data_IF_342781653186
#
_entry.id   IF_342781653186
#
_cell.length_a   1.000
_cell.length_b   1.000
_cell.length_c   1.000
_cell.angle_alpha   90.00
_cell.angle_beta   90.00
_cell.angle_gamma   90.00
#
_symmetry.space_group_name_H-M   'P 1'
#
loop_
_entity.id
_entity.type
_entity.pdbx_description
1 polymer ?
#
# COMPACT_ATOMS: atom_id res chain seq x y z
N UNK A 1 -36.43 8.41 -18.47
CA UNK A 1 -35.26 9.19 -19.28
C UNK A 1 -33.86 9.23 -19.60
N UNK A 2 -33.45 8.95 -20.60
CA UNK A 2 -31.96 8.69 -20.98
C UNK A 2 -31.60 9.66 -19.89
N UNK A 3 -30.45 9.14 -19.89
CA UNK A 3 -29.24 10.55 -19.01
C UNK A 3 -28.09 10.64 -19.97
N UNK A 4 -27.72 11.63 -20.24
CA UNK A 4 -26.27 11.97 -21.57
C UNK A 4 -25.43 12.27 -20.70
N UNK A 5 -24.60 11.21 -20.58
CA UNK A 5 -22.78 11.63 -20.12
C UNK A 5 -21.78 11.69 -20.80
N UNK A 6 -21.33 12.81 -20.77
CA UNK A 6 -20.58 13.23 -21.14
C UNK A 6 -19.18 12.93 -20.28
N UNK A 7 -18.30 12.11 -21.41
CA UNK A 7 -16.93 11.90 -20.77
C UNK A 7 -15.60 12.74 -21.25
N UNK A 8 -15.14 13.70 -20.84
CA UNK A 8 -13.82 14.36 -21.28
C UNK A 8 -12.37 13.87 -20.20
N UNK A 9 -11.73 13.37 -21.14
CA UNK A 9 -10.29 13.36 -20.58
C UNK A 9 -9.71 14.83 -20.79
N UNK A 10 -8.60 15.48 -19.69
CA UNK A 10 -8.21 16.51 -19.57
C UNK A 10 -7.02 17.01 -19.76
N UNK A 11 -6.53 15.99 -21.20
CA UNK A 11 -6.03 16.23 -21.89
C UNK A 11 -6.19 16.91 -23.41
N UNK A 12 -7.48 17.34 -23.32
CA UNK A 12 -8.10 17.92 -24.10
C UNK A 12 -7.69 19.47 -23.75
N UNK A 13 -7.95 19.56 -22.47
CA UNK A 13 -8.15 21.16 -21.66
C UNK A 13 -6.74 21.95 -22.14
N UNK A 14 -5.18 21.09 -21.93
CA UNK A 14 -4.39 22.09 -22.21
C UNK A 14 -3.68 22.03 -23.95
N UNK A 15 -4.45 21.37 -24.49
CA UNK A 15 -3.95 21.54 -25.77
C UNK A 15 -4.72 21.69 -26.65
N UNK A 16 -6.33 21.92 -27.03
CA UNK A 16 -6.69 22.40 -28.31
C UNK A 16 -7.76 23.11 -27.51
N UNK A 17 -8.39 24.51 -28.27
CA UNK A 17 -9.88 24.88 -28.66
C UNK A 17 -10.83 23.97 -28.80
N UNK A 18 -11.60 23.79 -28.48
CA UNK A 18 -12.99 22.89 -28.08
C UNK A 18 -13.04 21.70 -29.56
N UNK A 19 -12.82 20.27 -28.67
CA UNK A 19 -12.75 19.47 -29.19
C UNK A 19 -14.57 18.57 -28.57
N UNK A 20 -15.35 18.16 -29.40
CA UNK A 20 -16.62 18.12 -28.80
C UNK A 20 -16.76 16.77 -28.09
N UNK A 21 -16.80 16.93 -26.68
CA UNK A 21 -16.99 14.97 -25.93
C UNK A 21 -17.98 14.11 -26.87
N UNK A 22 -17.11 12.88 -26.56
CA UNK A 22 -18.00 12.45 -26.84
C UNK A 22 -19.88 11.81 -25.78
N UNK A 23 -20.66 12.21 -26.51
CA UNK A 23 -22.03 12.17 -25.69
C UNK A 23 -22.58 10.22 -25.38
N UNK A 24 -22.76 9.63 -24.45
CA UNK A 24 -23.29 8.70 -24.66
C UNK A 24 -24.21 8.93 -23.46
N UNK A 25 -25.28 7.93 -23.75
CA UNK A 25 -26.50 7.72 -23.35
C UNK A 25 -26.91 6.66 -22.51
N UNK A 26 -26.75 6.42 -21.48
CA UNK A 26 -26.70 5.37 -20.38
C UNK A 26 -27.85 5.36 -20.12
N UNK A 27 -28.66 3.36 -19.46
CA UNK A 27 -30.01 3.79 -18.73
C UNK A 27 -29.62 4.32 -17.27
N UNK A 28 -30.21 5.24 -16.53
CA UNK A 28 -30.31 5.36 -15.16
C UNK A 28 -29.72 4.44 -14.23
N UNK A 29 -29.82 3.05 -14.00
CA UNK A 29 -29.22 2.36 -13.70
C UNK A 29 -27.59 2.42 -13.25
N UNK A 30 -26.94 1.89 -14.83
CA UNK A 30 -25.64 2.24 -15.35
C UNK A 30 -25.15 3.14 -14.77
N UNK A 31 -25.73 4.77 -14.78
CA UNK A 31 -25.74 5.90 -14.19
C UNK A 31 -25.14 5.71 -12.55
N UNK A 32 -25.94 5.29 -11.94
CA UNK A 32 -26.12 4.78 -10.73
C UNK A 32 -24.92 4.16 -9.74
N UNK A 33 -24.64 2.82 -10.97
CA UNK A 33 -23.08 2.17 -10.70
C UNK A 33 -22.50 2.97 -10.84
N UNK A 34 -22.00 3.98 -12.57
CA UNK A 34 -21.01 4.40 -12.15
C UNK A 34 -20.36 5.60 -11.54
N UNK A 35 -21.94 6.20 -10.66
CA UNK A 35 -21.32 7.29 -9.24
C UNK A 35 -21.20 6.41 -8.00
N UNK A 36 -21.33 5.09 -7.94
CA UNK A 36 -20.74 4.10 -6.86
C UNK A 36 -19.46 3.89 -7.10
N UNK A 37 -18.92 3.97 -8.43
CA UNK A 37 -17.72 3.55 -8.89
C UNK A 37 -16.27 4.76 -9.33
N UNK A 38 -16.95 5.48 -9.53
CA UNK A 38 -16.26 6.64 -10.23
C UNK A 38 -16.09 8.43 -8.94
N UNK A 39 -14.93 9.03 -8.77
CA UNK A 39 -15.30 10.42 -8.07
C UNK A 39 -15.76 11.53 -9.22
N UNK A 40 -17.02 11.71 -8.88
CA UNK A 40 -17.28 12.56 -9.69
C UNK A 40 -16.94 14.22 -8.76
N UNK A 41 -16.53 14.94 -9.62
CA UNK A 41 -16.01 16.84 -8.71
C UNK A 41 -16.57 17.79 -9.72
N UNK A 42 -18.07 17.93 -8.80
CA UNK A 42 -18.81 18.92 -8.89
C UNK A 42 -18.16 20.45 -9.25
N UNK A 43 -16.91 21.10 -9.91
CA UNK A 43 -16.99 22.37 -10.04
C UNK A 43 -17.37 22.85 -10.20
N UNK A 44 -18.28 24.40 -10.39
CA UNK A 44 -19.07 25.27 -11.01
C UNK A 44 -18.76 25.65 -11.77
N UNK A 45 -18.05 25.77 -12.32
CA UNK A 45 -17.65 26.62 -13.71
C UNK A 45 -17.39 25.63 -14.96
N UNK A 46 -17.15 24.06 -14.48
CA UNK A 46 -17.31 22.98 -15.23
C UNK A 46 -18.40 22.32 -16.06
N UNK A 47 -19.35 22.47 -14.55
CA UNK A 47 -20.97 22.09 -14.98
C UNK A 47 -21.86 23.27 -15.33
N UNK A 48 -21.06 24.35 -15.51
CA UNK A 48 -21.43 25.59 -16.18
C UNK A 48 -21.68 25.67 -17.85
N UNK A 49 -20.44 24.99 -18.14
CA UNK A 49 -20.14 24.80 -19.89
C UNK A 49 -20.63 23.94 -20.19
N UNK A 50 -20.96 22.58 -19.75
CA UNK A 50 -21.65 21.44 -20.35
C UNK A 50 -23.21 21.56 -19.67
N UNK A 51 -23.93 22.12 -18.93
CA UNK A 51 -24.96 22.48 -19.00
C UNK A 51 -25.08 23.28 -20.23
N UNK A 52 -24.46 24.33 -20.39
CA UNK A 52 -24.91 24.75 -21.86
C UNK A 52 -24.58 24.20 -22.82
N UNK A 53 -23.89 23.24 -23.00
CA UNK A 53 -24.16 22.09 -24.20
C UNK A 53 -24.61 20.96 -24.27
N UNK A 54 -25.69 20.94 -23.37
CA UNK A 54 -26.19 20.14 -23.62
C UNK A 54 -26.79 19.11 -22.38
N UNK A 55 -25.49 18.79 -22.01
CA UNK A 55 -25.47 17.81 -20.70
C UNK A 55 -26.15 17.99 -19.79
N UNK A 56 -26.72 17.02 -19.09
CA UNK A 56 -27.17 17.03 -17.80
C UNK A 56 -26.56 16.83 -16.50
N UNK A 57 -25.04 15.90 -16.81
CA UNK A 57 -24.54 15.39 -15.63
C UNK A 57 -23.12 15.25 -16.55
N UNK A 58 -21.63 15.88 -16.08
CA UNK A 58 -20.32 15.64 -16.10
C UNK A 58 -19.42 15.05 -15.50
N UNK A 59 -18.99 14.29 -15.93
CA UNK A 59 -18.04 12.88 -15.09
C UNK A 59 -16.45 13.49 -15.51
N UNK A 60 -15.97 14.24 -14.72
CA UNK A 60 -14.33 14.53 -14.91
C UNK A 60 -13.61 13.50 -14.81
N UNK A 61 -12.61 13.06 -15.90
CA UNK A 61 -11.59 12.60 -15.19
C UNK A 61 -10.29 12.92 -14.23
N UNK A 62 -10.65 12.34 -13.08
CA UNK A 62 -9.06 13.24 -12.60
C UNK A 62 -7.95 12.97 -13.18
N UNK A 63 -7.70 14.23 -13.82
CA UNK A 63 -5.98 14.18 -14.04
C UNK A 63 -5.06 13.53 -13.35
N UNK A 64 -4.80 12.05 -13.56
CA UNK A 64 -4.01 11.34 -13.04
C UNK A 64 -2.39 11.44 -13.02
N UNK A 65 -2.47 13.17 -12.47
CA UNK A 65 -1.08 13.77 -12.21
C UNK A 65 0.82 13.30 -12.24
N UNK A 66 0.53 11.90 -12.84
CA UNK A 66 1.86 11.45 -12.83
C UNK A 66 1.81 11.54 -14.41
N UNK A 67 3.24 11.97 -14.90
CA UNK A 67 3.59 12.27 -16.09
C UNK A 67 3.86 10.35 -17.03
N UNK A 68 3.11 10.31 -18.04
CA UNK A 68 3.06 9.36 -19.02
C UNK A 68 4.58 8.99 -18.64
N UNK A 69 5.03 7.26 -18.70
CA UNK A 69 6.38 7.02 -18.61
C UNK A 69 7.82 7.44 -17.75
N UNK A 70 6.50 8.13 -16.29
CA UNK A 70 7.67 8.61 -15.56
C UNK A 70 8.28 7.81 -15.02
N UNK A 71 7.37 6.67 -14.72
CA UNK A 71 8.24 5.01 -14.31
C UNK A 71 8.61 4.19 -15.04
N UNK A 72 10.11 4.40 -15.86
CA UNK A 72 10.33 3.29 -16.81
C UNK A 72 10.23 2.39 -16.02
N UNK A 73 11.09 1.72 -15.07
CA UNK A 73 11.79 0.70 -14.37
C UNK A 73 10.52 -0.60 -14.04
N UNK A 74 9.50 0.62 -13.37
CA UNK A 74 8.14 -0.40 -13.04
C UNK A 74 7.71 -0.56 -14.16
N UNK A 75 7.05 0.31 -15.11
CA UNK A 75 6.82 -0.08 -16.49
C UNK A 75 7.43 -1.31 -17.13
N UNK A 76 8.72 -1.54 -17.24
CA UNK A 76 9.14 -2.36 -17.68
C UNK A 76 8.95 -3.78 -16.69
N UNK A 77 9.25 -3.93 -15.58
CA UNK A 77 8.61 -4.76 -14.81
C UNK A 77 7.29 -5.43 -14.77
N UNK A 78 6.16 -4.36 -14.96
CA UNK A 78 4.89 -4.84 -15.71
C UNK A 78 4.73 -4.95 -16.74
N UNK A 79 5.66 -4.68 -17.47
CA UNK A 79 5.59 -5.59 -18.89
C UNK A 79 5.99 -7.04 -19.31
N UNK A 80 7.09 -7.54 -18.20
CA UNK A 80 7.74 -8.72 -17.98
C UNK A 80 6.45 -9.62 -17.47
N UNK A 81 5.82 -8.89 -16.48
CA UNK A 81 4.77 -10.01 -15.65
C UNK A 81 3.86 -10.26 -16.84
N UNK A 82 3.21 -9.32 -18.30
CA UNK A 82 2.42 -9.51 -18.70
C UNK A 82 2.76 -10.28 -20.00
N UNK A 83 4.17 -10.41 -20.09
CA UNK A 83 5.07 -10.98 -20.93
C UNK A 83 5.15 -12.73 -20.34
N UNK A 84 4.65 -12.82 -19.17
CA UNK A 84 4.83 -13.86 -18.39
C UNK A 84 6.24 -14.76 -18.02
N UNK A 85 7.24 -13.36 -17.73
CA UNK A 85 8.75 -13.74 -17.68
C UNK A 85 9.52 -13.11 -16.49
N UNK A 86 8.83 -12.14 -15.96
CA UNK A 86 9.09 -12.27 -14.05
C UNK A 86 8.69 -11.76 -12.97
N UNK A 87 8.40 -11.70 -12.11
CA UNK A 87 7.47 -11.07 -11.13
C UNK A 87 7.72 -9.19 -11.13
N UNK A 88 7.01 -8.72 -10.41
CA UNK A 88 6.94 -7.13 -10.03
C UNK A 88 6.71 -7.14 -8.96
N UNK A 89 7.15 -6.14 -8.02
CA UNK A 89 7.20 -6.27 -6.40
C UNK A 89 7.22 -4.51 -5.98
N UNK A 90 5.85 -3.88 -5.67
CA UNK A 90 5.79 -2.91 -5.39
C UNK A 90 5.34 -2.79 -3.89
N UNK A 91 5.89 -1.56 -3.24
CA UNK A 91 5.41 -1.60 -2.04
C UNK A 91 4.88 -0.17 -1.33
N UNK A 92 3.76 -0.62 -0.33
CA UNK A 92 3.37 0.70 0.42
C UNK A 92 3.82 0.93 1.84
N UNK A 93 4.67 2.34 1.99
CA UNK A 93 5.09 2.06 3.26
C UNK A 93 4.94 3.36 3.59
N UNK A 94 3.84 3.32 4.64
CA UNK A 94 2.97 4.31 5.64
C UNK A 94 2.53 4.02 7.29
N UNK A 95 1.49 4.98 7.23
CA UNK A 95 1.15 4.83 8.91
C UNK A 95 -0.29 3.77 9.05
N UNK A 96 -1.28 4.35 9.71
CA UNK A 96 -2.38 4.04 10.32
C UNK A 96 -3.37 3.89 8.89
N UNK A 97 -2.88 4.78 7.94
CA UNK A 97 -4.12 4.93 6.37
C UNK A 97 -3.28 3.23 5.50
N UNK A 98 -2.43 2.88 5.63
CA UNK A 98 -1.78 1.66 4.88
C UNK A 98 -2.39 0.34 5.22
N UNK A 99 -2.62 0.51 6.85
CA UNK A 99 -3.02 -0.75 7.11
C UNK A 99 -4.85 -1.24 7.10
N UNK A 100 -5.56 -0.14 6.75
CA UNK A 100 -6.51 -0.66 6.01
C UNK A 100 -7.79 0.13 7.06
N UNK A 101 -8.73 -0.28 6.33
CA UNK A 101 -10.44 0.25 7.08
C UNK A 101 -10.43 0.04 8.36
N UNK A 102 -10.19 1.38 9.20
CA UNK A 102 -10.96 1.31 10.19
C UNK A 102 -9.31 1.31 11.21
N UNK A 103 -8.66 1.31 10.60
CA UNK A 103 -7.14 1.27 11.68
C UNK A 103 -7.09 2.75 12.07
N UNK A 104 -8.53 2.89 13.29
CA UNK A 104 -8.33 4.26 14.09
C UNK A 104 -8.48 4.11 15.26
N UNK A 105 -7.92 4.86 16.35
CA UNK A 105 -8.05 5.41 17.39
C UNK A 105 -8.60 4.60 18.32
N UNK A 106 -8.06 3.50 19.35
CA UNK A 106 -8.69 2.19 19.85
C UNK A 106 -9.71 1.70 19.38
N UNK A 107 -9.53 0.45 18.84
CA UNK A 107 -9.88 -1.03 18.91
C UNK A 107 -11.18 -1.16 17.64
N UNK A 108 -11.52 0.25 17.15
CA UNK A 108 -12.17 0.59 16.18
C UNK A 108 -11.53 0.33 15.08
N UNK A 109 -11.99 -0.99 14.43
CA UNK A 109 -12.20 -1.76 12.51
C UNK A 109 -10.96 -2.01 12.48
N UNK A 110 -10.32 -2.36 12.95
CA UNK A 110 -8.74 -3.56 12.74
C UNK A 110 -9.22 -4.82 12.37
N UNK A 111 -10.58 -5.48 12.97
CA UNK A 111 -10.74 -6.51 12.44
C UNK A 111 -10.76 -6.88 10.87
N UNK A 112 -10.54 -7.83 10.25
CA UNK A 112 -10.46 -7.97 9.14
C UNK A 112 -9.76 -6.86 7.92
N UNK A 113 -9.13 -5.69 8.73
CA UNK A 113 -8.71 -4.91 7.89
C UNK A 113 -7.73 -5.04 6.73
N UNK A 114 -7.07 -5.56 7.10
CA UNK A 114 -6.38 -6.29 6.07
C UNK A 114 -6.82 -6.16 4.69
N UNK A 115 -7.69 -7.15 4.14
CA UNK A 115 -8.46 -7.28 3.59
C UNK A 115 -8.64 -5.86 2.49
N UNK A 116 -9.19 -4.88 3.07
CA UNK A 116 -10.20 -3.76 2.93
C UNK A 116 -8.74 -2.56 3.08
N UNK A 117 -7.37 -3.01 2.75
CA UNK A 117 -6.10 -2.32 2.40
C UNK A 117 -5.67 -1.66 1.47
N UNK A 118 -5.23 -0.52 1.44
CA UNK A 118 -4.98 -0.01 0.22
C UNK A 118 -3.88 -0.63 -1.30
N UNK A 119 -3.23 -1.45 -0.16
CA UNK A 119 -2.56 -2.53 -1.44
C UNK A 119 -3.60 -3.97 -1.72
N UNK A 120 -4.46 -4.15 -1.15
CA UNK A 120 -4.73 -5.22 -1.34
C UNK A 120 -5.93 -4.91 -2.92
N UNK A 121 -6.86 -3.44 -2.36
CA UNK A 121 -7.65 -3.06 -3.28
C UNK A 121 -6.84 -2.28 -4.97
N UNK A 122 -5.39 -1.75 -4.39
CA UNK A 122 -5.09 -2.03 -5.66
C UNK A 122 -4.47 -3.12 -6.62
N UNK A 123 -4.47 -4.16 -5.73
CA UNK A 123 -4.36 -5.32 -6.59
C UNK A 123 -5.56 -6.20 -7.02
N UNK A 124 -6.24 -5.85 -6.24
CA UNK A 124 -7.66 -6.20 -7.02
C UNK A 124 -8.16 -5.37 -8.22
N UNK A 125 -7.82 -4.18 -8.51
CA UNK A 125 -7.96 -3.63 -9.67
C UNK A 125 -7.58 -3.66 -10.60
N UNK A 126 -5.76 -3.56 -10.38
CA UNK A 126 -5.35 -4.44 -11.33
C UNK A 126 -5.65 -5.88 -12.08
N UNK A 127 -6.30 -6.64 -11.38
CA UNK A 127 -6.05 -8.21 -11.61
C UNK A 127 -7.81 -7.80 -12.47
N UNK A 128 -8.23 -6.90 -12.33
CA UNK A 128 -9.64 -6.58 -12.71
C UNK A 128 -10.14 -5.97 -14.38
N UNK A 129 -8.52 -5.46 -14.63
CA UNK A 129 -8.19 -4.42 -15.80
C UNK A 129 -7.24 -5.48 -16.60
N UNK A 130 -6.42 -6.75 -16.35
CA UNK A 130 -6.21 -7.70 -16.79
C UNK A 130 -4.57 -7.77 -16.28
N UNK A 131 -4.02 -6.87 -15.19
CA UNK A 131 -2.82 -6.98 -14.97
C UNK A 131 -2.87 -8.27 -13.88
N UNK A 132 -2.81 -9.21 -13.55
CA UNK A 132 -1.97 -10.43 -12.63
C UNK A 132 -1.38 -9.54 -11.72
N UNK A 133 -2.03 -9.13 -10.42
CA UNK A 133 -1.73 -8.58 -9.15
C UNK A 133 -2.29 -9.44 -8.00
N UNK A 134 -1.34 -9.62 -7.13
CA UNK A 134 -1.73 -9.94 -5.72
C UNK A 134 -1.41 -9.70 -4.53
N UNK A 135 -1.75 -9.17 -3.33
CA UNK A 135 -1.61 -9.08 -1.79
C UNK A 135 -0.94 -10.16 -1.59
N UNK A 136 -0.34 -11.03 -1.38
CA UNK A 136 0.37 -11.88 -0.62
C UNK A 136 1.55 -11.74 0.04
N UNK A 137 1.45 -10.83 1.17
CA UNK A 137 2.36 -10.63 2.14
C UNK A 137 1.91 -10.12 3.32
N UNK A 138 2.79 -10.80 4.27
CA UNK A 138 2.32 -9.94 5.26
C UNK A 138 3.93 -9.41 5.97
N UNK A 139 3.93 -8.26 6.96
CA UNK A 139 5.01 -7.48 7.16
C UNK A 139 5.57 -7.45 8.80
N UNK A 140 4.37 -7.91 9.30
CA UNK A 140 4.53 -7.58 11.47
C UNK A 140 3.72 -6.13 11.50
N UNK A 141 3.12 -5.55 10.23
CA UNK A 141 2.62 -4.32 10.62
C UNK A 141 1.75 -3.88 11.75
N UNK A 142 2.63 -2.91 11.84
CA UNK A 142 2.95 -2.56 13.49
C UNK A 142 1.94 -1.82 14.36
N UNK A 143 2.04 -2.00 15.66
CA UNK A 143 0.98 -2.38 16.83
C UNK A 143 -0.35 -2.21 16.63
N UNK A 144 -0.86 -3.40 15.96
CA UNK A 144 -2.23 -3.63 15.41
C UNK A 144 -2.70 -4.76 16.71
N UNK A 145 -1.91 -4.97 17.59
CA UNK A 145 -2.02 -5.84 18.87
C UNK A 145 -1.63 -4.71 20.11
N UNK A 146 -1.32 -3.88 20.17
CA UNK A 146 -0.76 -2.71 21.20
C UNK A 146 -2.06 -1.82 21.83
N UNK A 147 -2.66 -1.48 21.22
CA UNK A 147 -4.13 -0.40 20.85
C UNK A 147 -5.58 -1.66 21.22
N UNK A 148 -5.49 -2.45 20.96
CA UNK A 148 -6.39 -3.48 21.65
C UNK A 148 -5.79 -4.46 22.80
N UNK A 149 -5.98 -4.20 24.03
CA UNK A 149 -6.03 -5.68 24.51
C UNK A 149 -6.52 -7.00 24.07
N UNK A 150 -5.96 -7.62 23.91
CA UNK A 150 -5.93 -9.16 23.27
C UNK A 150 -6.44 -9.37 21.47
N UNK A 151 -6.29 -8.27 20.97
CA UNK A 151 -5.98 -8.23 19.16
C UNK A 151 -5.39 -9.25 19.27
N UNK A 152 -5.36 -10.39 18.31
CA UNK A 152 -4.72 -11.11 17.18
C UNK A 152 -3.98 -10.47 15.98
N UNK A 153 -2.55 -10.70 15.36
CA UNK A 153 -2.67 -10.49 14.08
C UNK A 153 -3.79 -11.24 13.27
N UNK A 154 -4.44 -12.31 13.65
CA UNK A 154 -5.12 -13.11 13.01
C UNK A 154 -6.44 -12.54 12.72
N UNK A 155 -7.18 -11.72 13.74
CA UNK A 155 -8.30 -10.89 13.53
C UNK A 155 -8.00 -9.58 12.91
N UNK A 156 -6.75 -9.38 12.53
CA UNK A 156 -6.52 -8.26 11.50
C UNK A 156 -6.31 -8.58 9.79
N UNK A 157 -5.74 -9.96 9.82
CA UNK A 157 -5.23 -10.80 8.44
C UNK A 157 -5.80 -11.93 8.96
N UNK A 158 -7.17 -12.74 8.60
CA UNK A 158 -7.74 -13.86 8.57
C UNK A 158 -6.23 -15.08 7.81
N UNK A 159 -5.79 -14.52 7.03
CA UNK A 159 -4.45 -15.73 6.35
C UNK A 159 -3.12 -15.49 7.14
N UNK A 160 -2.83 -15.32 8.16
CA UNK A 160 -1.77 -15.36 9.39
C UNK A 160 -2.36 -15.87 10.42
N UNK A 161 -1.21 -16.88 11.08
CA UNK A 161 -1.54 -17.33 11.98
C UNK A 161 -0.14 -17.16 13.27
N UNK A 162 -0.13 -17.22 14.59
CA UNK A 162 0.73 -17.64 15.34
C UNK A 162 1.28 -19.38 15.55
N UNK A 163 2.03 -19.43 15.46
CA UNK A 163 2.65 -20.79 15.57
C UNK A 163 2.83 -21.26 16.49
N UNK A 164 3.20 -22.50 17.33
CA UNK A 164 3.40 -22.85 18.88
C UNK A 164 3.55 -21.90 19.79
N UNK A 165 2.91 -20.98 20.37
CA UNK A 165 3.37 -19.86 21.07
C UNK A 165 4.25 -18.67 21.03
N UNK A 166 4.70 -18.67 19.41
CA UNK A 166 5.38 -17.52 19.00
C UNK A 166 3.98 -16.72 19.01
N UNK A 167 5.07 -15.09 19.27
CA UNK A 167 4.56 -13.90 19.30
C UNK A 167 5.18 -12.77 18.72
N UNK A 168 4.82 -11.82 18.73
CA UNK A 168 5.61 -10.64 18.24
C UNK A 168 6.22 -9.75 19.94
N UNK A 169 7.13 -8.57 19.78
CA UNK A 169 7.55 -8.30 20.97
C UNK A 169 6.29 -7.20 21.56
N UNK A 170 6.09 -7.00 23.07
CA UNK A 170 4.76 -6.59 23.55
C UNK A 170 5.21 -4.65 23.90
N UNK A 171 6.33 -4.74 24.06
CA UNK A 171 6.89 -3.51 24.05
C UNK A 171 6.80 -2.56 23.15
N UNK A 172 6.42 -2.70 21.65
CA UNK A 172 7.19 -2.28 20.47
C UNK A 172 8.27 -1.24 20.79
N UNK A 173 9.32 -2.13 20.99
CA UNK A 173 10.22 -1.13 20.43
C UNK A 173 11.49 -1.76 20.00
N UNK A 174 10.88 -2.68 19.66
CA UNK A 174 11.97 -3.96 18.16
C UNK A 174 10.57 -3.52 17.03
N UNK A 175 10.91 -2.88 16.09
CA UNK A 175 10.12 -2.51 15.16
C UNK A 175 10.98 -2.47 13.59
N UNK A 176 10.14 -2.63 13.12
CA UNK A 176 11.00 -2.92 11.59
C UNK A 176 10.17 -2.56 10.35
N UNK A 177 10.72 -2.78 8.93
CA UNK A 177 9.85 -2.24 7.87
C UNK A 177 8.39 -1.83 7.92
N UNK A 178 7.43 -3.15 8.30
CA UNK A 178 5.96 -3.19 8.66
C UNK A 178 5.49 -2.72 10.02
N UNK A 179 6.20 -3.11 10.62
CA UNK A 179 6.23 -3.30 12.46
C UNK A 179 6.39 -4.11 13.21
N UNK A 180 6.04 -4.93 14.38
CA UNK A 180 6.53 -5.47 15.03
C UNK A 180 6.80 -7.06 14.68
N UNK A 181 8.19 -7.11 14.86
CA UNK A 181 8.74 -8.47 14.12
C UNK A 181 8.05 -9.72 15.08
N UNK A 182 7.49 -11.23 13.90
CA UNK A 182 7.48 -12.60 14.78
C UNK A 182 9.04 -12.55 15.59
N UNK A 183 8.86 -13.08 16.70
CA UNK A 183 9.75 -13.79 17.74
C UNK A 183 9.65 -15.46 17.78
N UNK A 184 10.41 -15.88 17.24
CA UNK A 184 10.60 -17.18 16.90
C UNK A 184 11.95 -17.99 17.77
N UNK A 185 11.71 -17.71 19.25
CA UNK A 185 13.03 -17.94 19.76
C UNK A 185 12.88 -19.53 20.59
N UNK A 186 12.48 -20.79 19.78
CA UNK A 186 12.39 -21.87 20.22
C UNK A 186 12.09 -22.38 18.94
N UNK A 187 12.40 -24.21 18.67
CA UNK A 187 12.34 -24.95 17.47
C UNK A 187 10.78 -25.31 17.21
N UNK A 188 10.40 -24.99 16.10
CA UNK A 188 9.27 -25.04 15.62
C UNK A 188 7.98 -23.49 15.87
N UNK A 189 8.48 -22.70 16.57
CA UNK A 189 7.97 -21.50 16.78
C UNK A 189 7.87 -20.87 15.68
N UNK A 190 6.89 -20.09 15.22
CA UNK A 190 6.86 -19.57 14.14
C UNK A 190 5.49 -18.88 13.61
N UNK A 191 5.45 -18.53 12.23
CA UNK A 191 4.09 -18.00 11.70
C UNK A 191 3.45 -18.96 10.66
N UNK A 192 2.33 -18.64 10.71
CA UNK A 192 2.01 -19.50 9.34
C UNK A 192 0.85 -18.37 8.32
N UNK A 193 1.34 -18.65 7.07
CA UNK A 193 0.33 -17.71 6.29
C UNK A 193 -0.50 -18.54 4.97
N UNK A 194 -1.71 -18.03 4.64
CA UNK A 194 -2.50 -18.69 3.93
C UNK A 194 -2.75 -17.79 2.27
N UNK A 195 -1.98 -17.98 1.53
CA UNK A 195 -2.01 -16.90 0.58
C UNK A 195 -3.64 -17.15 -0.38
N UNK A 196 -4.05 -16.55 -0.41
CA UNK A 196 -5.01 -15.88 -1.42
C UNK A 196 -5.82 -14.88 -2.29
N UNK A 197 -6.91 -15.26 -2.94
CA UNK A 197 -7.32 -14.52 -4.09
C UNK A 197 -7.52 -12.94 -3.80
N UNK A 198 -7.61 -11.82 -4.25
CA UNK A 198 -7.53 -10.43 -3.69
C UNK A 198 -9.27 -10.31 -3.81
N UNK A 199 -9.51 -10.98 -4.80
CA UNK A 199 -11.10 -10.90 -4.95
C UNK A 199 -11.80 -12.09 -4.79
N UNK A 200 -11.14 -13.39 -4.04
CA UNK A 200 -11.87 -14.13 -3.41
C UNK A 200 -11.08 -14.63 -2.27
N UNK A 201 -11.31 -14.43 -1.22
CA UNK A 201 -10.51 -14.19 -0.20
C UNK A 201 -10.33 -15.84 0.49
N UNK A 202 -11.61 -16.45 0.28
CA UNK A 202 -11.92 -17.95 0.73
C UNK A 202 -11.03 -19.02 0.10
N UNK A 203 -10.53 -18.72 -1.18
CA UNK A 203 -9.67 -19.53 -2.06
C UNK A 203 -8.15 -19.23 -2.64
N UNK A 204 -7.62 -19.92 -1.86
CA UNK A 204 -6.09 -20.48 -1.81
C UNK A 204 -5.70 -20.03 -3.05
N UNK A 205 -4.30 -19.50 -2.78
CA UNK A 205 -3.88 -19.39 -4.51
C UNK A 205 -2.44 -20.38 -4.66
N UNK A 206 -2.01 -21.03 -6.12
CA UNK A 206 -1.33 -22.03 -6.02
C UNK A 206 0.25 -20.69 -5.60
N UNK A 207 1.29 -21.65 -5.21
CA UNK A 207 2.76 -20.84 -4.96
C UNK A 207 3.64 -22.01 -5.19
N UNK A 208 4.71 -21.49 -5.28
CA UNK A 208 5.84 -22.13 -5.13
C UNK A 208 7.47 -21.20 -4.76
N UNK A 209 6.89 -20.40 -4.29
CA UNK A 209 7.90 -19.40 -3.76
C UNK A 209 7.70 -18.51 -3.19
N UNK A 210 8.61 -18.29 -2.18
CA UNK A 210 8.29 -17.55 -0.63
C UNK A 210 9.96 -16.94 -0.87
N UNK A 211 9.48 -15.34 -0.46
CA UNK A 211 10.55 -14.53 -0.36
C UNK A 211 10.30 -14.20 1.29
N UNK A 212 11.51 -14.68 1.79
CA UNK A 212 11.56 -14.49 3.20
C UNK A 212 12.17 -12.95 3.65
N UNK A 213 11.68 -12.20 4.50
CA UNK A 213 12.44 -11.31 5.66
C UNK A 213 12.53 -11.42 6.78
N UNK A 214 13.82 -11.22 6.97
CA UNK A 214 14.24 -11.89 8.22
C UNK A 214 15.36 -10.88 8.89
N UNK A 215 15.77 -10.76 9.85
CA UNK A 215 16.42 -10.12 10.76
C UNK A 215 17.79 -10.96 11.02
N UNK A 216 19.36 -11.28 10.77
CA UNK A 216 20.37 -11.99 10.52
C UNK A 216 21.18 -11.99 12.14
N UNK A 217 20.83 -11.68 13.10
CA UNK A 217 21.32 -11.17 14.36
C UNK A 217 22.18 -12.53 14.78
N UNK A 218 21.81 -13.97 15.01
CA UNK A 218 21.89 -14.90 15.98
C UNK A 218 22.40 -15.86 14.70
N UNK A 219 23.56 -17.14 15.50
CA UNK A 219 23.50 -17.98 14.62
C UNK A 219 22.30 -18.94 15.17
N UNK A 220 21.27 -19.32 13.61
CA UNK A 220 20.16 -19.79 13.75
C UNK A 220 19.88 -20.32 12.63
N UNK A 221 18.70 -20.49 12.45
CA UNK A 221 18.14 -20.91 10.86
C UNK A 221 16.33 -21.42 10.98
N UNK A 222 15.63 -20.84 10.24
CA UNK A 222 14.89 -20.94 9.68
C UNK A 222 14.34 -22.03 8.53
N UNK A 223 13.20 -22.95 9.00
CA UNK A 223 12.47 -23.74 8.01
C UNK A 223 11.17 -23.42 6.98
N UNK A 224 11.17 -23.42 6.17
CA UNK A 224 10.17 -22.99 5.19
C UNK A 224 9.67 -24.01 4.77
N UNK A 225 7.94 -24.19 4.54
CA UNK A 225 7.28 -25.46 3.98
C UNK A 225 5.78 -24.85 4.08
N UNK A 226 4.94 -25.84 3.03
CA UNK A 226 3.90 -25.99 2.23
C UNK A 226 2.74 -27.22 3.42
N UNK A 227 1.85 -27.03 3.38
CA UNK A 227 1.04 -27.34 4.15
C UNK A 227 0.85 -29.41 3.78
N UNK A 228 0.87 -30.10 4.77
CA UNK A 228 0.99 -31.65 4.37
C UNK A 228 2.44 -31.82 4.41
N UNK A 229 3.73 -31.31 4.41
CA UNK A 229 4.76 -31.96 4.60
C UNK A 229 5.70 -33.15 3.99
N UNK A 230 5.28 -33.44 2.62
CA UNK A 230 6.25 -34.14 1.88
C UNK A 230 6.93 -33.89 1.30
N UNK A 231 7.46 -32.83 1.63
CA UNK A 231 8.83 -31.86 0.65
C UNK A 231 9.91 -31.21 1.94
N UNK A 232 10.70 -31.69 1.58
CA UNK A 232 11.68 -31.01 2.17
C UNK A 232 11.86 -29.68 2.78
N UNK A 233 11.67 -29.28 3.63
CA UNK A 233 11.85 -27.83 4.62
C UNK A 233 12.99 -27.12 3.62
N UNK A 234 13.25 -26.18 3.02
CA UNK A 234 14.28 -25.73 2.55
C UNK A 234 14.54 -24.57 4.00
N UNK A 235 15.90 -25.08 4.25
CA UNK A 235 16.41 -24.26 5.67
C UNK A 235 17.19 -22.63 5.01
N UNK A 236 17.00 -21.62 5.66
CA UNK A 236 17.59 -20.38 5.58
C UNK A 236 18.49 -20.85 7.07
N UNK A 237 19.75 -20.23 6.85
CA UNK A 237 20.74 -20.26 7.81
C UNK A 237 20.89 -18.83 8.08
N UNK A 238 20.61 -18.30 9.48
CA UNK A 238 21.85 -17.05 9.46
C UNK A 238 23.08 -17.29 10.14
N UNK A 239 23.63 -16.25 9.50
CA UNK A 239 25.36 -15.59 10.12
C UNK A 239 25.28 -15.04 11.09
N UNK A 240 24.49 -14.45 12.02
CA UNK A 240 24.70 -13.46 12.83
C UNK A 240 25.28 -12.24 12.38
N UNK A 241 25.24 -11.56 11.03
CA UNK A 241 25.95 -10.28 10.73
C UNK A 241 24.68 -9.33 11.09
N UNK A 242 24.23 -9.00 11.96
CA UNK A 242 23.00 -8.29 12.43
C UNK A 242 22.37 -7.05 11.44
N UNK A 243 22.38 -8.11 10.12
CA UNK A 243 21.43 -6.69 9.08
C UNK A 243 20.49 -7.72 8.73
N UNK A 244 19.20 -6.95 8.30
CA UNK A 244 18.10 -7.85 7.48
C UNK A 244 18.35 -8.05 6.44
N UNK A 245 18.47 -9.34 5.49
CA UNK A 245 18.20 -10.32 4.82
C UNK A 245 16.99 -10.90 3.88
N UNK A 246 17.18 -11.58 3.04
CA UNK A 246 16.10 -11.48 2.25
C UNK A 246 16.53 -12.65 1.30
N UNK A 247 15.50 -14.43 1.98
CA UNK A 247 15.85 -15.67 1.32
C UNK A 247 14.88 -15.60 0.38
N UNK A 248 14.84 -16.12 -1.01
CA UNK A 248 14.07 -16.51 -1.95
C UNK A 248 14.05 -18.06 -1.84
N UNK A 249 13.27 -18.91 -1.20
CA UNK A 249 12.56 -20.37 -0.81
C UNK A 249 11.25 -20.68 -2.04
N UNK A 250 12.38 -21.89 -2.84
CA UNK A 250 11.31 -22.66 -3.45
C UNK A 250 10.95 -23.96 -3.03
N UNK A 251 9.88 -24.38 -3.19
CA UNK A 251 8.78 -25.15 -2.90
C UNK A 251 8.11 -26.10 -3.63
N UNK A 252 7.89 -26.58 -3.54
CA UNK A 252 6.96 -27.48 -4.40
C UNK A 252 5.19 -26.76 -4.46
N UNK A 253 5.19 -26.56 -5.63
CA UNK A 253 4.13 -25.99 -5.88
C UNK A 253 2.63 -26.61 -5.65
N UNK A 254 2.19 -25.63 -4.53
CA UNK A 254 0.93 -26.15 -4.43
C UNK A 254 -0.02 -24.59 -3.73
N UNK A 255 -1.14 -25.13 -2.86
CA UNK A 255 -1.56 -23.79 -2.19
C UNK A 255 -2.22 -24.23 -0.76
N UNK A 256 -2.29 -23.46 -0.06
CA UNK A 256 -3.06 -23.65 1.30
C UNK A 256 -1.42 -23.01 2.45
N UNK A 257 -1.94 -23.33 3.61
CA UNK A 257 -0.89 -22.45 4.59
C UNK A 257 0.62 -23.04 4.32
N UNK A 258 1.43 -21.97 4.47
CA UNK A 258 2.76 -21.83 4.54
C UNK A 258 4.00 -21.68 5.92
N UNK A 259 4.20 -22.43 6.53
CA UNK A 259 5.07 -22.31 7.48
C UNK A 259 6.36 -22.12 7.53
N UNK A 260 7.02 -21.03 8.14
CA UNK A 260 8.06 -20.34 8.17
C UNK A 260 8.23 -20.37 9.44
N UNK A 261 9.11 -21.21 10.07
CA UNK A 261 9.55 -21.83 11.98
C UNK A 261 11.09 -21.87 11.85
N UNK A 262 11.38 -21.18 13.07
CA UNK A 262 12.58 -21.57 13.65
C UNK A 262 13.22 -23.16 13.46
N UNK A 263 13.85 -23.37 12.88
CA UNK A 263 14.44 -24.55 13.44
C UNK A 263 15.82 -24.85 14.33
N UNK A 264 16.31 -23.56 14.18
CA UNK A 264 17.26 -23.87 15.66
C UNK A 264 17.57 -22.58 15.97
N UNK A 265 18.63 -22.10 16.84
CA UNK A 265 18.21 -20.69 17.36
C UNK A 265 17.22 -19.71 17.83
N UNK A 266 17.70 -18.10 17.66
CA UNK A 266 16.92 -17.22 17.66
C UNK A 266 16.55 -16.69 16.30
N UNK A 267 15.86 -16.77 15.76
CA UNK A 267 15.62 -15.85 14.40
C UNK A 267 14.31 -14.89 14.46
N UNK A 268 14.33 -13.98 13.70
CA UNK A 268 13.25 -13.06 13.96
C UNK A 268 13.15 -12.79 12.15
N UNK A 269 11.67 -12.92 12.08
CA UNK A 269 10.69 -13.04 11.16
C UNK A 269 10.02 -11.56 10.67
N UNK A 270 10.70 -10.96 9.71
CA UNK A 270 10.16 -9.25 9.44
C UNK A 270 8.55 -9.58 8.62
N UNK A 271 8.98 -10.43 7.69
CA UNK A 271 7.58 -10.79 6.70
C UNK A 271 8.11 -11.59 5.59
N UNK A 272 6.93 -11.68 5.13
CA UNK A 272 7.23 -12.51 3.33
C UNK A 272 6.07 -12.29 2.35
N UNK A 273 6.53 -12.32 0.95
CA UNK A 273 5.50 -12.80 0.03
C UNK A 273 5.91 -14.26 -0.38
N UNK A 274 4.58 -14.42 -1.03
CA UNK A 274 3.94 -15.78 -1.61
C UNK A 274 3.94 -15.36 -3.18
N UNK A 275 4.73 -16.32 -4.18
CA UNK A 275 4.66 -16.26 -5.70
C UNK A 275 4.14 -17.92 -6.23
N UNK A 276 3.52 -17.77 -7.50
CA UNK A 276 3.89 -18.23 -8.27
C UNK A 276 5.14 -18.39 -9.23
N UNK A 277 6.04 -18.91 -9.42
CA UNK A 277 7.28 -18.56 -10.30
C UNK A 277 6.88 -19.16 -11.57
N UNK A 278 5.76 -19.81 -12.28
CA UNK A 278 5.58 -20.22 -13.56
C UNK A 278 4.19 -19.22 -13.72
N UNK A 279 3.30 -18.32 -12.79
CA UNK A 279 2.74 -17.25 -13.26
C UNK A 279 2.90 -15.81 -12.89
N UNK A 280 3.70 -15.32 -13.45
CA UNK A 280 3.99 -13.72 -13.13
C UNK A 280 3.19 -12.86 -13.19
N UNK A 281 3.17 -12.26 -11.66
CA UNK A 281 2.35 -11.41 -10.85
C UNK A 281 3.18 -9.98 -10.74
N UNK A 282 2.22 -8.75 -10.67
CA UNK A 282 2.26 -7.45 -9.84
C UNK A 282 2.34 -7.95 -8.22
N UNK A 283 3.33 -8.01 -7.26
CA UNK A 283 3.31 -8.16 -6.10
C UNK A 283 3.27 -7.00 -5.30
N UNK A 284 2.25 -6.64 -4.22
CA UNK A 284 1.98 -5.59 -3.71
C UNK A 284 2.24 -5.89 -2.50
N UNK A 285 3.28 -5.82 -1.70
CA UNK A 285 3.17 -5.58 -0.56
C UNK A 285 2.98 -4.33 0.16
N UNK A 286 2.11 -4.12 1.68
CA UNK A 286 2.22 -3.45 2.37
C UNK A 286 3.13 -3.36 4.10
N UNK A 287 3.60 -1.94 4.33
CA UNK A 287 4.43 -2.23 5.24
C UNK A 287 3.93 -1.00 6.11
N UNK A 288 2.71 -0.81 6.54
CA UNK A 288 1.74 -0.02 6.88
C UNK A 288 2.29 -0.12 8.58
N UNK A 289 2.23 1.10 9.78
CA UNK A 289 2.67 1.18 11.06
C UNK A 289 1.45 2.13 11.80
N UNK A 290 0.95 1.57 12.24
CA UNK A 290 0.08 2.13 13.51
C UNK A 290 0.43 3.41 14.27
N UNK A 291 -0.28 4.39 13.92
CA UNK A 291 0.20 5.91 14.84
C UNK A 291 2.08 6.00 14.62
N UNK A 292 2.35 5.55 13.44
CA UNK A 292 4.09 5.72 12.92
C UNK A 292 3.86 7.51 12.71
N UNK A 293 5.19 7.56 12.31
CA UNK A 293 5.57 8.99 12.12
C UNK A 293 7.17 8.54 11.37
N UNK A 294 7.56 9.42 10.39
CA UNK A 294 8.74 9.42 9.95
C UNK A 294 9.92 9.98 10.99
N UNK A 295 9.35 10.79 11.94
CA UNK A 295 10.42 11.70 12.80
C UNK A 295 10.29 11.29 14.25
N UNK A 296 9.50 10.20 14.94
CA UNK A 296 9.31 9.66 16.05
C UNK A 296 10.67 8.94 16.53
N UNK A 297 11.28 8.60 17.42
CA UNK A 297 12.59 8.38 18.19
C UNK A 297 12.57 6.51 17.35
N UNK A 298 10.99 6.39 17.92
CA UNK A 298 11.04 5.05 16.78
C UNK A 298 10.41 4.52 15.35
N UNK A 299 10.47 6.29 15.26
CA UNK A 299 10.09 6.26 13.44
C UNK A 299 10.81 5.65 12.08
N UNK A 300 10.71 5.64 11.52
CA UNK A 300 11.51 5.10 9.98
C UNK A 300 12.80 5.75 10.06
N UNK A 301 13.02 6.61 10.25
CA UNK A 301 14.20 7.45 10.05
C UNK A 301 15.01 7.80 11.18
N UNK A 302 14.04 7.98 12.25
CA UNK A 302 15.54 8.33 13.88
C UNK A 302 15.58 7.32 14.40
N UNK A 303 14.97 5.97 14.35
CA UNK A 303 14.69 4.84 14.75
C UNK A 303 16.77 4.25 14.76
N UNK A 304 17.24 4.05 15.93
CA UNK A 304 18.50 3.51 16.11
C UNK A 304 18.56 2.34 16.08
N UNK A 305 17.36 1.19 15.98
CA UNK A 305 17.25 -0.18 15.48
C UNK A 305 17.89 -0.34 14.35
N UNK A 306 18.36 -1.56 13.77
CA UNK A 306 18.62 -1.43 12.81
C UNK A 306 17.45 -2.21 11.94
N UNK A 307 16.52 -2.20 12.21
CA UNK A 307 15.99 -3.42 11.47
C UNK A 307 14.56 -2.65 10.54
N UNK A 308 14.81 -1.07 10.74
CA UNK A 308 13.59 -0.62 9.57
C UNK A 308 14.37 0.71 9.24
N UNK A 309 13.58 1.28 8.03
CA UNK A 309 14.57 2.82 7.33
C UNK A 309 14.29 2.38 5.72
N UNK A 310 14.75 3.32 5.34
CA UNK A 310 15.49 3.41 3.94
C UNK A 310 16.28 2.55 3.10
N UNK A 311 17.49 2.09 4.12
CA UNK A 311 18.59 1.07 3.81
C UNK A 311 17.79 -0.41 4.24
N UNK A 312 17.13 -0.31 5.12
CA UNK A 312 15.92 -1.58 5.40
C UNK A 312 14.72 -2.14 4.11
N UNK A 313 14.70 -0.91 3.84
CA UNK A 313 13.78 -1.50 2.75
C UNK A 313 13.84 -1.02 0.93
N UNK A 314 15.33 -0.71 1.33
CA UNK A 314 16.42 -0.92 -0.32
C UNK A 314 16.14 -2.38 -0.80
N UNK A 315 16.59 -3.17 0.90
CA UNK A 315 16.94 -4.81 0.53
C UNK A 315 15.48 -5.65 0.21
N UNK A 316 14.66 -5.30 -0.28
CA UNK A 316 13.96 -5.35 -0.73
C UNK A 316 13.17 -5.52 -2.35
N UNK A 317 14.48 -5.13 -2.64
CA UNK A 317 14.48 -5.08 -4.16
C UNK A 317 12.90 -4.62 -5.03
N UNK A 318 12.22 -3.48 -4.73
CA UNK A 318 11.28 -3.25 -5.20
C UNK A 318 11.37 -3.01 -6.17
N UNK A 319 10.57 -2.61 -7.22
CA UNK A 319 10.15 -1.73 -8.35
C UNK A 319 9.92 -0.83 -8.62
N UNK A 320 8.75 -0.63 -7.46
CA UNK A 320 7.96 0.86 -7.13
C UNK A 320 7.60 0.57 -5.38
N UNK A 321 7.69 2.20 -5.00
CA UNK A 321 7.40 2.38 -3.36
C UNK A 321 6.81 3.60 -3.26
N UNK A 322 5.41 3.34 -2.69
CA UNK A 322 4.68 4.86 -2.43
C UNK A 322 5.05 4.80 -0.77
N UNK A 323 5.44 6.15 -0.85
CA UNK A 323 5.43 6.93 1.02
C UNK A 323 3.89 7.37 1.32
N UNK A 324 3.55 7.01 2.29
CA UNK A 324 2.74 7.30 2.96
C UNK A 324 2.17 7.68 4.49
N UNK A 325 3.19 8.44 4.92
CA UNK A 325 3.62 8.65 5.82
C UNK A 325 2.91 9.69 6.78
N UNK A 326 1.95 10.12 6.39
CA UNK A 326 1.23 11.55 6.00
C UNK A 326 0.57 11.89 7.69
N UNK A 327 0.03 10.86 8.27
CA UNK A 327 -0.63 11.59 9.10
C UNK A 327 -0.42 11.69 10.08
N UNK A 328 0.47 10.99 11.54
CA UNK A 328 1.30 11.60 12.91
C UNK A 328 2.44 12.82 12.59
N UNK A 329 2.60 12.90 11.17
CA UNK A 329 3.53 14.38 11.03
C UNK A 329 2.82 15.58 11.73
N UNK A 330 1.76 15.35 11.63
CA UNK A 330 0.49 16.47 11.48
C UNK A 330 0.71 16.89 12.56
N UNK A 331 0.32 15.84 13.62
CA UNK A 331 0.47 16.78 14.91
C UNK A 331 1.56 17.52 15.55
N UNK A 332 2.74 17.73 15.00
CA UNK A 332 3.98 18.34 14.68
C UNK A 332 3.73 19.57 14.97
N UNK A 333 2.58 20.27 14.58
CA UNK A 333 2.42 21.34 13.60
C UNK A 333 3.33 21.74 12.49
N UNK A 334 3.40 23.46 12.44
CA UNK A 334 4.02 23.78 11.86
C UNK A 334 5.48 23.49 11.68
N UNK A 335 5.76 23.82 12.79
CA UNK A 335 7.18 23.47 13.64
C UNK A 335 8.20 21.84 13.64
N UNK A 336 7.04 20.75 12.94
CA UNK A 336 7.37 19.42 12.27
C UNK A 336 7.46 19.66 10.96
N UNK A 337 7.61 20.75 10.14
CA UNK A 337 7.37 20.85 8.81
C UNK A 337 8.66 20.45 8.27
N UNK A 338 9.71 21.06 9.22
CA UNK A 338 11.40 20.83 8.30
C UNK A 338 11.60 19.68 8.48
N UNK A 339 11.31 19.03 9.87
CA UNK A 339 12.18 17.66 10.20
C UNK A 339 11.74 16.04 8.98
N UNK A 340 9.86 16.97 9.18
CA UNK A 340 9.24 15.55 7.75
C UNK A 340 9.97 16.21 6.51
N UNK A 341 10.17 16.63 6.14
CA UNK A 341 10.84 17.13 4.83
C UNK A 341 12.21 15.88 4.91
N UNK A 342 12.95 16.80 5.80
CA UNK A 342 14.21 16.01 6.25
C UNK A 342 14.24 14.82 6.17
N UNK A 343 13.37 14.07 7.19
CA UNK A 343 13.20 12.22 7.00
C UNK A 343 12.71 12.05 5.69
N UNK A 344 12.08 12.37 5.43
CA UNK A 344 11.00 11.75 4.07
C UNK A 344 12.14 12.22 2.28
N UNK A 345 13.10 13.12 3.04
CA UNK A 345 14.29 12.91 1.67
C UNK A 345 15.07 12.09 1.57
N UNK A 346 15.90 11.48 3.43
CA UNK A 346 16.51 10.50 3.72
C UNK A 346 16.01 9.18 2.72
N UNK A 347 15.01 9.14 3.45
CA UNK A 347 14.20 7.58 2.93
C UNK A 347 13.90 7.42 1.93
N UNK A 348 13.41 8.45 0.78
CA UNK A 348 13.42 8.14 -0.48
C UNK A 348 14.68 8.62 -0.99
N UNK A 349 16.04 8.71 -0.54
CA UNK A 349 16.94 8.83 -1.33
C UNK A 349 17.73 7.37 -0.96
N UNK A 350 17.56 7.06 -0.02
CA UNK A 350 18.12 5.58 0.45
C UNK A 350 17.42 4.65 -0.44
N UNK A 351 16.30 4.40 -0.45
CA UNK A 351 15.36 3.88 -1.44
C UNK A 351 15.83 3.57 -2.62
N UNK A 352 15.71 5.06 -3.47
CA UNK A 352 16.07 5.36 -4.65
C UNK A 352 17.24 4.60 -5.43
N UNK A 353 18.48 5.26 -4.57
CA UNK A 353 19.61 4.65 -4.52
C UNK A 353 20.01 3.18 -4.74
N UNK A 354 18.68 2.31 -4.31
CA UNK A 354 18.67 0.92 -4.49
C UNK A 354 18.21 0.28 -5.98
N UNK A 355 17.87 1.58 -6.72
CA UNK A 355 16.96 1.25 -8.01
C UNK A 355 15.63 1.47 -7.73
N UNK A 356 14.73 1.79 -6.80
CA UNK A 356 13.48 1.37 -6.52
C UNK A 356 13.02 2.88 -7.05
N UNK A 357 11.55 3.10 -7.80
CA UNK A 357 11.29 3.85 -8.49
C UNK A 357 10.35 4.91 -7.17
N UNK A 358 10.26 5.89 -6.51
CA UNK A 358 9.56 6.18 -5.42
C UNK A 358 8.32 7.28 -5.72
N UNK A 359 7.40 6.95 -5.21
CA UNK A 359 6.38 7.87 -4.98
C UNK A 359 5.96 8.08 -4.08
N UNK A 360 5.57 9.99 -3.60
CA UNK A 360 5.64 10.14 -2.79
C UNK A 360 3.77 10.93 -2.23
N UNK A 361 3.21 10.26 -1.79
CA UNK A 361 1.56 10.40 -1.48
C UNK A 361 1.79 11.92 -0.71
N UNK A 362 0.68 12.54 -1.13
CA UNK A 362 0.46 13.49 -0.47
C UNK A 362 -0.55 13.59 0.99
N UNK A 363 0.01 14.54 1.63
CA UNK A 363 -0.59 14.77 3.43
C UNK A 363 -2.09 14.90 3.53
N UNK A 364 -2.86 14.06 3.78
CA UNK A 364 -3.84 15.11 4.27
C UNK A 364 -4.49 15.57 5.63
N UNK A 365 -4.98 16.54 5.58
CA UNK A 365 -5.59 17.03 6.82
C UNK A 365 -6.10 16.16 7.93
N UNK A 366 -5.91 16.37 9.08
CA UNK A 366 -6.59 15.74 10.70
C UNK A 366 -6.91 16.26 11.18
N UNK A 367 -9.00 15.82 11.55
CA UNK A 367 -9.51 16.31 12.15
C UNK A 367 -11.14 16.86 10.97
N UNK A 368 -12.11 17.57 11.61
CA UNK A 368 -13.37 17.78 11.16
C UNK A 368 -13.37 19.59 10.48
N UNK A 369 -11.70 19.67 10.24
CA UNK A 369 -11.59 21.02 9.37
C UNK A 369 -11.14 20.67 8.15
N UNK A 370 -11.45 21.38 7.27
CA UNK A 370 -11.11 21.48 5.83
C UNK A 370 -9.42 21.48 6.06
N UNK A 371 -8.86 21.02 4.84
CA UNK A 371 -7.31 21.92 4.81
C UNK A 371 -7.10 23.31 4.87
N UNK A 372 -6.11 23.46 5.74
CA UNK A 372 -5.00 24.13 6.05
C UNK A 372 -4.10 24.61 6.14
N UNK A 373 -3.63 25.85 6.54
CA UNK A 373 -2.02 26.19 6.91
C UNK A 373 -1.05 25.25 7.42
N UNK A 374 -1.42 24.56 8.16
CA UNK A 374 -0.29 23.09 8.71
C UNK A 374 -0.42 22.52 7.31
N UNK A 375 -1.28 21.79 6.89
CA UNK A 375 -1.59 20.74 6.16
C UNK A 375 -1.24 20.84 4.42
N UNK A 376 -1.11 22.13 4.60
CA UNK A 376 -0.52 22.58 3.07
C UNK A 376 0.83 23.01 2.88
N UNK A 377 1.61 23.51 4.20
CA UNK A 377 2.92 22.96 4.82
C UNK A 377 3.39 21.53 4.39
N UNK A 378 2.87 20.97 5.08
CA UNK A 378 3.33 19.36 4.96
C UNK A 378 3.15 18.99 3.25
N UNK A 379 2.34 19.42 2.80
CA UNK A 379 1.67 19.09 1.07
C UNK A 379 3.33 19.91 0.18
N UNK A 380 3.25 20.90 0.61
CA UNK A 380 4.27 21.98 -0.27
C UNK A 380 6.16 20.70 0.37
N UNK A 381 6.25 20.61 1.12
CA UNK A 381 7.46 20.08 1.64
C UNK A 381 7.35 18.84 1.16
N UNK A 382 6.23 17.93 0.75
CA UNK A 382 6.30 16.63 0.17
C UNK A 382 7.04 16.73 -1.34
N UNK A 383 5.42 18.37 -1.53
CA UNK A 383 5.86 18.24 -3.42
C UNK A 383 7.84 19.02 -3.60
N UNK A 384 8.20 19.43 -2.65
CA UNK A 384 9.69 20.06 -2.90
C UNK A 384 10.77 18.80 -2.65
N UNK A 385 10.39 17.93 -1.64
CA UNK A 385 11.45 16.39 -1.71
C UNK A 385 11.16 16.11 -2.87
N UNK A 386 9.76 15.97 -3.62
CA UNK A 386 9.97 15.02 -4.46
C UNK A 386 10.53 15.68 -5.63
N UNK A 387 10.39 16.73 -5.57
CA UNK A 387 11.25 17.62 -7.18
C UNK A 387 12.54 17.36 -6.75
N UNK A 388 13.20 17.48 -5.22
CA UNK A 388 14.59 17.27 -5.25
C UNK A 388 15.40 15.80 -5.38
N UNK A 389 14.03 14.79 -5.37
CA UNK A 389 14.55 13.72 -5.35
C UNK A 389 14.54 12.76 -6.81
N UNK A 390 13.53 13.70 -7.79
CA UNK A 390 13.33 12.97 -8.72
C UNK A 390 12.37 12.36 -8.59
N UNK A 391 11.36 12.15 -7.62
CA UNK A 391 10.54 11.14 -7.63
C UNK A 391 9.33 11.62 -8.15
N UNK A 392 7.79 10.50 -7.99
CA UNK A 392 6.65 11.09 -8.41
C UNK A 392 5.61 11.36 -7.43
N UNK A 393 4.98 12.44 -7.28
CA UNK A 393 3.77 12.98 -6.70
C UNK A 393 2.62 12.19 -6.60
N UNK A 394 1.86 11.64 -5.86
CA UNK A 394 0.81 11.75 -5.99
C UNK A 394 -0.10 11.82 -4.81
N UNK A 395 -0.80 12.95 -5.44
CA UNK A 395 -2.17 13.88 -4.38
C UNK A 395 -3.31 13.17 -4.57
N UNK A 396 -2.83 11.67 -3.37
CA UNK A 396 -4.19 11.19 -3.68
C UNK A 396 -5.38 11.62 -2.68
N UNK A 397 -5.27 12.32 -1.67
CA UNK A 397 -6.03 12.31 -0.96
C UNK A 397 -7.24 14.10 -1.19
N UNK A 398 -6.07 14.98 -2.28
CA UNK A 398 -6.93 15.61 -2.94
C UNK A 398 -8.31 15.17 -4.11
N UNK A 399 -7.89 14.24 -4.05
CA UNK A 399 -8.44 13.64 -5.44
C UNK A 399 -9.49 12.70 -4.34
N UNK A 400 -9.34 11.82 -3.66
CA UNK A 400 -10.46 11.61 -2.57
C UNK A 400 -11.68 12.30 -2.22
N UNK A 401 -11.27 13.74 -1.59
CA UNK A 401 -12.09 14.47 -1.39
C UNK A 401 -11.75 16.06 -1.49
N UNK A 402 -11.91 16.69 -2.58
CA UNK A 402 -11.82 18.19 -2.63
C UNK A 402 -11.11 18.68 -0.81
N UNK A 403 -10.16 19.81 -0.79
CA UNK A 403 -9.49 20.27 0.22
C UNK A 403 -10.79 21.06 0.84
N UNK A 404 -11.40 21.85 0.54
CA UNK A 404 -12.46 22.41 1.28
C UNK A 404 -13.69 21.76 1.70
N UNK A 405 -13.66 20.43 1.47
CA UNK A 405 -14.94 19.33 1.77
C UNK A 405 -14.65 18.47 2.34
N UNK A 406 -13.30 18.29 2.90
CA UNK A 406 -13.07 17.04 3.91
C UNK A 406 -14.04 16.93 5.15
N UNK A 407 -15.47 17.62 5.33
CA UNK A 407 -15.83 17.46 6.86
C UNK A 407 -17.33 16.45 6.66
N UNK A 408 -17.25 15.62 5.45
CA UNK A 408 -18.93 15.13 5.25
C UNK A 408 -18.80 14.29 4.30
N UNK A 409 -17.81 13.45 4.39
CA UNK A 409 -18.35 12.08 2.60
C UNK A 409 -18.03 10.65 3.44
N UNK A 410 -18.67 10.10 2.90
CA UNK A 410 -18.29 8.47 3.03
C UNK A 410 -17.14 8.02 2.71
N UNK A 411 -16.22 8.70 2.89
CA UNK A 411 -14.73 8.41 2.38
C UNK A 411 -13.86 8.07 3.87
N UNK A 412 -14.24 9.28 4.77
CA UNK A 412 -14.03 9.53 6.21
C UNK A 412 -14.48 8.86 6.93
N UNK A 413 -14.09 8.38 8.45
CA UNK A 413 -14.96 7.69 9.58
C UNK A 413 -15.46 6.34 9.75
N UNK A 414 -14.14 5.87 9.08
CA UNK A 414 -14.00 3.96 9.73
C UNK A 414 -14.02 3.66 10.70
N UNK A 415 -13.99 4.78 11.74
CA UNK A 415 -13.77 4.48 13.80
C UNK A 415 -14.66 5.80 14.29
N UNK A 416 -15.40 6.60 13.25
CA UNK A 416 -15.88 7.64 14.01
C UNK A 416 -15.04 8.42 14.01
N UNK A 417 -13.68 9.13 13.32
CA UNK A 417 -13.23 10.20 13.55
C UNK A 417 -12.73 10.73 11.91
N UNK A 418 -12.54 11.66 11.48
CA UNK A 418 -12.69 12.13 10.54
C UNK A 418 -10.95 11.90 9.97
N UNK A 419 -9.93 11.21 10.85
CA UNK A 419 -8.29 10.95 10.80
C UNK A 419 -8.68 9.47 9.66
N UNK A 420 -9.37 8.55 9.80
CA UNK A 420 -9.02 7.51 8.83
C UNK A 420 -10.08 7.01 8.14
N UNK A 421 -9.55 6.55 7.13
CA UNK A 421 -10.31 6.29 5.80
C UNK A 421 -11.50 5.19 6.20
N UNK A 422 -12.60 5.25 6.12
CA UNK A 422 -13.61 4.29 5.77
C UNK A 422 -13.24 3.19 4.98
N UNK A 423 -14.24 2.39 4.97
CA UNK A 423 -13.94 0.96 3.96
C UNK A 423 -13.85 0.93 2.23
N UNK A 424 -14.92 2.28 2.42
CA UNK A 424 -15.13 2.87 0.67
C UNK A 424 -13.89 3.52 0.25
N UNK A 425 -13.24 4.50 1.20
CA UNK A 425 -12.08 5.29 1.22
C UNK A 425 -10.92 4.88 0.66
N UNK A 426 -10.40 3.69 1.47
CA UNK A 426 -9.45 2.41 1.24
C UNK A 426 -9.51 2.08 0.15
N UNK A 427 -10.67 1.49 -0.45
CA UNK A 427 -10.80 0.82 -1.84
C UNK A 427 -10.56 1.86 -2.70
N UNK A 428 -10.78 3.39 -2.63
CA UNK A 428 -10.53 4.46 -3.18
C UNK A 428 -9.48 4.49 -3.57
N UNK A 429 -9.24 4.79 -2.27
CA UNK A 429 -7.11 5.34 -2.52
C UNK A 429 -6.65 3.97 -3.27
N UNK A 430 -7.01 2.57 -2.89
CA UNK A 430 -6.41 1.67 -3.93
C UNK A 430 -6.53 1.63 -5.06
N UNK A 431 -7.72 2.23 -5.50
CA UNK A 431 -7.97 2.20 -7.12
C UNK A 431 -6.86 3.07 -7.86
N UNK A 432 -7.11 4.64 -6.65
CA UNK A 432 -6.52 5.46 -7.37
C UNK A 432 -4.93 5.44 -7.47
N UNK A 433 -4.10 4.67 -6.41
CA UNK A 433 -3.05 3.93 -6.87
C UNK A 433 -2.56 3.66 -8.20
N UNK A 434 -3.90 2.29 -8.18
CA UNK A 434 -3.42 1.50 -9.63
C UNK A 434 -3.34 2.10 -10.91
N UNK A 435 -4.46 3.39 -10.83
CA UNK A 435 -5.01 3.77 -11.82
C UNK A 435 -3.45 5.18 -12.18
N UNK A 436 -2.92 5.78 -11.04
CA UNK A 436 -1.86 6.39 -10.99
C UNK A 436 -0.56 6.01 -11.59
N UNK A 437 -0.67 4.50 -11.51
CA UNK A 437 0.48 3.23 -11.57
C UNK A 437 0.68 3.04 -13.10
N UNK A 438 -0.99 2.41 -13.48
CA UNK A 438 -0.83 2.16 -15.15
C UNK A 438 -0.70 3.72 -15.68
N UNK A 439 -0.72 4.83 -15.02
CA UNK A 439 -0.79 6.21 -16.21
C UNK A 439 1.16 6.56 -15.79
N UNK A 440 1.70 6.65 -14.98
CA UNK A 440 3.17 6.59 -14.53
C UNK A 440 3.39 5.49 -15.50
N UNK A 441 3.55 4.33 -15.86
CA UNK A 441 3.82 3.09 -16.67
C UNK A 441 3.32 2.97 -17.88
N UNK A 442 2.75 4.08 -18.47
CA UNK A 442 2.33 3.76 -19.89
C UNK A 442 1.21 2.60 -20.16
N UNK A 443 0.85 1.77 -19.69
CA UNK A 443 0.30 0.29 -19.21
C UNK A 443 -1.19 0.77 -19.07
N UNK A 444 -1.93 1.64 -19.64
CA UNK A 444 -3.47 2.27 -19.41
C UNK A 444 -3.89 1.65 -20.25
N UNK A 445 -5.51 0.73 -19.61
CA UNK A 445 -5.94 -0.13 -20.81
C UNK A 445 -6.69 0.67 -21.81
N UNK A 446 -6.60 0.21 -22.91
CA UNK A 446 -7.37 0.71 -24.35
C UNK A 446 -9.06 0.85 -23.45
N UNK A 447 -9.25 1.87 -23.05
CA UNK A 447 -10.80 1.81 -22.05
C UNK A 447 -12.19 2.00 -23.68
#
# INVERSE_FOLDING_TARGET
MPQALVIQSVDSLERSNYAPGLVVNFPAEIVTWLKSRMLVDDTPAVVAAAIAAGATQVVHRPNYSAKSGAMPKTSQAIAMVLAGLAQAFVGGFGDSTELGTGAGTGVKGLIGAAAGRPSAQMAAYLASVGIPAADNSFFGEGFIQAFPPNMQFSDFDSRFRWIAGASHYPNGQQTSLGGVMGRANGVGLGVGFTPTYPCEPTRNIIYDTVRVVYCDRTTGSITVSNPGGGSVASTITTDGTFKVKVATVSLTRGSGECQILCASGDVWIIGATFYDSQIPRVNIMSFGQYGDKLTSATGAVKNTNEWRGGAVLAQLGLDACWFDMTLNSYGDGLAGVSAFSDALRSIVKEVAAAGTETVIASPHAVGTGNQGTVSNAYVQAARQVTSETGSQFHDVYKRLTPYAAYSATHIFGGDGTTLHLSAGGNHAKGVLRARFLLNATGHNPVE
#
